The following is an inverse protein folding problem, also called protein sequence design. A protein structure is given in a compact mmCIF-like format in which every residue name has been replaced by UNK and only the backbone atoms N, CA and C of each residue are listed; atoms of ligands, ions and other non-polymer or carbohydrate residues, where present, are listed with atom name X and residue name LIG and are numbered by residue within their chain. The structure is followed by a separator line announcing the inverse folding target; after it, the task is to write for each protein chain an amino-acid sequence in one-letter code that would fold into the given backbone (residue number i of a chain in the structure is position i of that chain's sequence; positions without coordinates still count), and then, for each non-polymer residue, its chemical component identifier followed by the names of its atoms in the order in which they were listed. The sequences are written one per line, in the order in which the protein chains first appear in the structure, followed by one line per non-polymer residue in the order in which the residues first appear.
data_IF_014086878552
#
_entry.id   IF_014086878552
#
_cell.length_a   1.000
_cell.length_b   1.000
_cell.length_c   1.000
_cell.angle_alpha   90.00
_cell.angle_beta   90.00
_cell.angle_gamma   90.00
#
_symmetry.space_group_name_H-M   'P 1'
#
loop_
_entity.id
_entity.type
_entity.pdbx_description
1 polymer ?
#
# COMPACT_ATOMS: atom_id res chain seq x y z
N UNK A 1 8.87 16.39 12.32
CA UNK A 1 8.64 14.98 12.04
C UNK A 1 7.70 15.76 10.32
N UNK A 2 8.43 15.38 9.64
CA UNK A 2 7.92 15.69 8.10
C UNK A 2 6.10 14.93 8.05
N UNK A 3 4.87 15.63 7.91
CA UNK A 3 3.81 15.30 7.78
C UNK A 3 3.79 13.91 6.89
N UNK A 4 3.41 12.90 6.76
CA UNK A 4 2.91 11.99 6.07
C UNK A 4 2.10 12.60 4.79
N UNK A 5 3.29 12.45 3.58
CA UNK A 5 2.22 12.70 2.46
C UNK A 5 0.60 11.82 1.97
N UNK A 6 -0.21 12.78 1.53
CA UNK A 6 -1.57 12.20 1.58
C UNK A 6 -1.44 11.10 0.95
N UNK A 7 -0.59 11.18 -0.21
CA UNK A 7 -0.49 10.10 -1.25
C UNK A 7 0.24 8.59 -0.65
N UNK A 8 0.82 8.73 0.73
CA UNK A 8 1.75 7.71 0.82
C UNK A 8 0.80 6.98 2.16
N UNK A 9 -0.31 8.11 3.00
CA UNK A 9 -0.91 7.62 3.50
C UNK A 9 -2.39 6.87 2.63
N UNK A 10 -3.05 6.99 1.77
CA UNK A 10 -3.64 7.00 0.73
C UNK A 10 -3.27 5.36 -0.35
N UNK A 11 -2.12 5.60 -0.15
CA UNK A 11 -1.50 4.52 -0.77
C UNK A 11 -1.35 3.11 -0.02
N UNK A 12 -1.21 3.18 1.29
CA UNK A 12 -1.20 2.69 2.27
C UNK A 12 -2.73 2.02 2.75
N UNK A 13 -3.61 3.01 2.99
CA UNK A 13 -4.89 2.51 2.72
C UNK A 13 -5.31 1.48 1.72
N UNK A 14 -4.93 1.76 0.80
CA UNK A 14 -5.18 0.81 -0.39
C UNK A 14 -4.65 -0.51 -0.99
N UNK A 15 -3.21 -0.87 -0.10
CA UNK A 15 -2.67 -1.98 0.27
C UNK A 15 -3.45 -2.37 1.45
N UNK A 16 -3.48 -2.26 1.86
CA UNK A 16 -4.64 -2.62 3.22
C UNK A 16 -5.59 -3.26 2.96
N UNK A 17 -6.57 -2.18 2.04
CA UNK A 17 -7.98 -2.87 1.78
C UNK A 17 -7.77 -4.23 0.44
N UNK A 18 -6.79 -4.38 -0.13
CA UNK A 18 -6.36 -4.95 -1.26
C UNK A 18 -5.92 -6.36 -0.60
N UNK A 19 -5.45 -6.27 0.65
CA UNK A 19 -4.75 -7.17 1.11
C UNK A 19 -5.57 -8.06 1.95
N UNK A 20 -6.66 -7.46 2.68
CA UNK A 20 -7.98 -8.23 3.23
C UNK A 20 -9.00 -8.25 2.64
N UNK A 21 -9.13 -8.13 1.04
CA UNK A 21 -10.00 -8.87 0.04
C UNK A 21 -9.47 -9.93 0.25
N UNK A 22 -8.24 -9.80 -0.10
CA UNK A 22 -7.94 -11.44 -0.28
C UNK A 22 -7.50 -12.25 1.03
N UNK A 23 -7.38 -12.03 1.84
CA UNK A 23 -7.94 -12.91 3.70
C UNK A 23 -6.27 -12.79 3.93
N UNK A 24 -5.31 -12.42 3.32
CA UNK A 24 -3.71 -12.76 4.21
C UNK A 24 -3.44 -11.78 4.95
N UNK A 25 -2.51 -11.89 5.99
CA UNK A 25 -2.10 -11.54 7.39
C UNK A 25 -0.58 -10.10 6.56
N UNK A 26 -0.28 -9.73 7.09
CA UNK A 26 0.58 -8.71 7.25
C UNK A 26 2.18 -9.17 7.07
N UNK A 27 2.30 -10.29 7.87
CA UNK A 27 3.33 -11.04 7.90
C UNK A 27 3.17 -12.12 6.49
N UNK A 28 2.16 -12.61 6.18
CA UNK A 28 2.10 -13.33 4.55
C UNK A 28 2.41 -12.55 3.77
N UNK A 29 2.23 -11.20 3.88
CA UNK A 29 2.27 -10.69 2.06
C UNK A 29 3.94 -9.67 2.34
N UNK A 30 4.29 -9.79 3.14
CA UNK A 30 5.97 -9.36 3.90
C UNK A 30 6.64 -10.60 3.34
N UNK A 31 6.37 -11.79 3.31
CA UNK A 31 7.14 -12.92 3.06
C UNK A 31 7.15 -13.08 1.62
N UNK A 32 5.91 -13.11 1.11
CA UNK A 32 5.66 -12.83 -0.37
C UNK A 32 6.27 -11.72 -1.44
N UNK A 33 6.64 -10.72 -1.03
CA UNK A 33 7.28 -9.85 -1.23
C UNK A 33 8.72 -9.47 -0.91
N UNK A 34 9.36 -10.40 -0.34
CA UNK A 34 10.76 -10.37 0.52
C UNK A 34 11.02 -8.74 1.76
N UNK A 35 10.01 -8.58 2.25
CA UNK A 35 10.56 -7.19 3.04
C UNK A 35 9.78 -7.77 4.33
N UNK A 36 9.95 -6.85 5.28
CA UNK A 36 10.21 -7.05 6.76
C UNK A 36 8.35 -6.83 7.16
N UNK A 37 7.93 -7.48 7.98
CA UNK A 37 6.82 -7.22 8.03
C UNK A 37 6.54 -6.10 8.75
N UNK A 38 7.34 -5.36 9.48
CA UNK A 38 7.06 -4.16 10.81
C UNK A 38 6.73 -2.93 9.27
N UNK A 39 8.02 -3.29 8.06
CA UNK A 39 8.46 -2.19 6.75
C UNK A 39 6.70 -2.32 6.61
N UNK A 40 6.05 -3.21 5.82
CA UNK A 40 4.29 -3.31 5.51
C UNK A 40 3.45 -2.33 6.69
N UNK A 41 3.57 -3.28 7.96
CA UNK A 41 2.80 -2.29 8.74
C UNK A 41 2.85 -0.44 8.54
N UNK A 42 4.10 -0.13 8.87
CA UNK A 42 4.55 1.07 8.15
C UNK A 42 3.78 1.75 6.75
N UNK A 43 4.17 1.17 5.70
CA UNK A 43 3.76 0.70 4.55
C UNK A 43 2.07 1.32 4.33
N UNK A 44 1.04 0.39 5.26
CA UNK A 44 0.16 0.72 4.98
C UNK A 44 -0.66 1.48 6.48
N UNK A 45 -0.18 2.23 7.09
CA UNK A 45 -0.01 3.38 7.98
C UNK A 45 0.39 4.48 7.74
N UNK A 46 0.82 4.55 6.30
CA UNK A 46 1.69 5.87 5.33
C UNK A 46 2.80 6.51 6.57
N UNK A 47 3.35 5.39 7.30
CA UNK A 47 4.80 5.92 7.89
C UNK A 47 5.84 6.23 6.80
N UNK A 48 5.67 4.98 6.07
CA UNK A 48 6.61 5.04 4.72
C UNK A 48 6.75 5.21 3.91
N UNK A 49 6.87 5.59 2.74
CA UNK A 49 6.92 5.84 0.81
C UNK A 49 7.76 4.81 0.74
N UNK A 50 7.25 3.54 0.17
CA UNK A 50 7.93 2.60 -0.67
C UNK A 50 8.71 3.07 -2.08
N UNK A 51 9.43 2.95 -2.72
CA UNK A 51 10.29 3.31 -3.55
C UNK A 51 9.16 2.20 -4.79
N UNK A 52 9.31 2.81 -6.18
CA UNK A 52 8.63 2.29 -6.88
C UNK A 52 8.46 0.82 -7.67
N UNK A 53 9.85 0.18 -7.57
CA UNK A 53 10.29 -1.62 -7.43
C UNK A 53 9.46 -1.86 -6.35
N UNK A 54 9.19 -1.30 -4.85
CA UNK A 54 8.33 -2.11 -3.67
C UNK A 54 6.87 -1.94 -3.74
N UNK A 55 6.39 -0.88 -4.28
CA UNK A 55 4.87 -0.55 -4.47
C UNK A 55 4.65 -1.24 -6.08
N UNK A 56 5.59 -1.66 -7.06
CA UNK A 56 5.27 -2.51 -8.34
C UNK A 56 5.44 -4.25 -7.71
N UNK A 57 5.99 -4.43 -6.66
CA UNK A 57 6.22 -6.13 -5.88
C UNK A 57 4.63 -6.21 -5.39
N UNK A 58 4.45 -5.15 -4.32
CA UNK A 58 3.06 -5.09 -3.41
C UNK A 58 2.09 -5.56 -4.53
N UNK A 59 1.90 -4.70 -5.91
CA UNK A 59 0.65 -4.91 -6.43
C UNK A 59 1.27 -6.49 -7.44
N UNK A 60 2.07 -6.71 -7.55
CA UNK A 60 2.24 -8.16 -7.92
C UNK A 60 1.76 -9.19 -6.99
N UNK A 61 1.82 -8.55 -6.21
CA UNK A 61 1.93 -9.97 -4.79
C UNK A 61 0.38 -9.50 -4.23
N UNK A 62 -0.07 -8.85 -4.44
CA UNK A 62 -1.61 -8.74 -3.86
C UNK A 62 -2.40 -9.06 -5.38
N UNK A 63 -1.72 -9.49 -5.96
CA UNK A 63 -2.32 -9.69 -7.35
C UNK A 63 -3.24 -8.24 -8.63
N UNK A 64 -2.98 -7.52 -8.06
CA UNK A 64 -3.81 -6.33 -8.38
C UNK A 64 -2.97 -5.61 -10.06
N UNK A 65 -3.25 -5.04 -11.21
CA UNK A 65 -3.02 -3.96 -12.07
C UNK A 65 -2.43 -3.20 -10.95
N UNK A 66 -1.09 -2.54 -10.96
CA UNK A 66 -0.22 -1.24 -10.27
C UNK A 66 -1.59 -0.27 -10.54
N UNK A 67 -1.90 -0.15 -11.87
CA UNK A 67 -2.68 1.22 -12.48
C UNK A 67 -4.05 1.08 -11.51
N UNK A 68 -4.70 -0.17 -11.08
CA UNK A 68 -5.88 -0.36 -10.24
C UNK A 68 -5.40 -0.05 -9.07
N UNK A 69 -4.38 -0.62 -8.67
CA UNK A 69 -3.87 -0.17 -7.52
C UNK A 69 -3.68 1.18 -6.90
N UNK A 70 -3.32 2.40 -7.90
CA UNK A 70 -2.92 3.60 -7.46
C UNK A 70 -4.57 4.10 -7.64
N UNK A 71 -5.13 4.12 -8.67
CA UNK A 71 -6.91 4.38 -8.70
C UNK A 71 -6.95 4.33 -7.35
N UNK A 72 -7.00 3.09 -6.41
CA UNK A 72 -7.82 2.88 -5.43
C UNK A 72 -7.03 3.36 -4.12
N UNK A 73 -6.27 3.56 -4.30
CA UNK A 73 -5.15 5.03 -3.83
C UNK A 73 -5.92 6.31 -4.00
N UNK A 74 -6.71 6.72 -4.95
CA UNK A 74 -7.02 8.29 -5.17
C UNK A 74 -8.37 8.06 -4.57
N UNK A 75 -9.32 7.27 -3.99
CA UNK A 75 -10.48 7.28 -3.07
C UNK A 75 -10.10 7.39 -1.95
N UNK A 76 -8.73 7.23 -1.35
CA UNK A 76 -8.55 7.23 -0.23
C UNK A 76 -8.04 8.91 0.01
N UNK A 77 -7.72 9.87 -1.39
CA UNK A 77 -7.06 10.94 -0.68
C UNK A 77 -8.35 12.05 -0.17
N UNK A 78 -8.36 12.58 0.92
CA UNK A 78 -9.17 14.01 1.05
C UNK A 78 -9.28 14.48 -0.28
N UNK A 79 -10.54 15.01 -0.53
CA UNK A 79 -10.61 15.99 -1.39
C UNK A 79 -10.42 15.70 -2.69
N UNK A 80 -10.12 15.15 -3.14
CA UNK A 80 -9.66 14.31 -4.45
C UNK A 80 -11.18 14.81 -5.56
N UNK A 81 -11.83 15.75 -5.06
CA UNK A 81 -12.63 16.13 -5.95
C UNK A 81 -11.55 17.24 -7.07
N UNK A 82 -11.72 15.94 -8.43
CA UNK A 82 -11.42 16.76 -9.71
C UNK A 82 -12.20 18.13 -9.79
#
# INVERSE_FOLDING_TARGET
MAEASPISVAFGKAIRQERRKKGITQEELAEKCGLDRTYISQIERGLKNPTLPVAWELAINLEINFVTLMAAALQHIPGASH
#
